data_IF_598551500985
#
_entry.id   IF_598551500985
#
_cell.length_a   1.000
_cell.length_b   1.000
_cell.length_c   1.000
_cell.angle_alpha   90.00
_cell.angle_beta   90.00
_cell.angle_gamma   90.00
#
_symmetry.space_group_name_H-M   'P 1'
#
loop_
_entity.id
_entity.type
_entity.pdbx_description
1 polymer ?
#
# COMPACT_ATOMS: atom_id res chain seq x y z
N UNK A 1 0.71 -47.83 10.59
CA UNK A 1 2.04 -47.17 10.21
C UNK A 1 2.14 -45.87 9.85
N UNK A 2 2.23 -44.60 10.90
CA UNK A 2 2.56 -43.61 10.40
C UNK A 2 4.13 -43.50 10.11
N UNK A 3 4.77 -43.58 8.99
CA UNK A 3 6.00 -42.99 8.71
C UNK A 3 6.51 -42.32 9.40
N UNK A 4 7.36 -42.02 10.28
CA UNK A 4 7.54 -40.47 10.77
C UNK A 4 8.42 -40.03 9.89
N UNK A 5 8.45 -38.64 8.80
CA UNK A 5 8.77 -38.19 8.55
C UNK A 5 10.28 -37.21 9.18
N UNK A 6 11.07 -37.54 8.28
CA UNK A 6 12.67 -37.91 8.75
C UNK A 6 13.03 -36.12 9.15
N UNK A 7 13.80 -35.67 9.74
CA UNK A 7 13.74 -34.19 9.98
C UNK A 7 14.20 -33.58 8.68
N UNK A 8 15.55 -34.15 8.05
CA UNK A 8 15.93 -33.40 6.59
C UNK A 8 14.80 -32.98 5.70
N UNK A 9 13.79 -34.19 5.63
CA UNK A 9 12.63 -33.85 4.57
C UNK A 9 11.81 -32.57 4.74
N UNK A 10 11.71 -32.18 6.63
CA UNK A 10 11.04 -31.06 6.98
C UNK A 10 11.47 -29.48 6.97
N UNK A 11 12.85 -29.85 7.48
CA UNK A 11 13.67 -28.42 7.35
C UNK A 11 13.23 -28.16 5.30
N UNK A 12 13.81 -29.24 4.26
CA UNK A 12 13.56 -29.31 3.10
C UNK A 12 12.48 -28.67 2.32
N UNK A 13 11.37 -29.16 2.49
CA UNK A 13 10.06 -28.14 2.37
C UNK A 13 9.65 -26.89 3.43
N UNK A 14 10.19 -26.75 4.29
CA UNK A 14 10.01 -25.53 5.20
C UNK A 14 11.14 -24.59 4.39
N UNK A 15 12.11 -24.79 4.30
CA UNK A 15 12.89 -23.88 3.02
C UNK A 15 12.02 -23.88 1.81
N UNK A 16 11.59 -24.79 0.99
CA UNK A 16 11.22 -24.38 -0.30
C UNK A 16 9.74 -23.32 -0.14
N UNK A 17 9.16 -23.63 1.37
CA UNK A 17 7.88 -22.54 1.26
C UNK A 17 8.30 -21.31 1.44
N UNK A 18 9.71 -21.07 1.93
CA UNK A 18 10.08 -19.82 2.49
C UNK A 18 10.43 -19.13 1.41
N UNK A 19 11.40 -20.17 0.40
CA UNK A 19 11.65 -19.46 -0.63
C UNK A 19 10.99 -18.91 -1.39
N UNK A 20 9.54 -19.36 -1.41
CA UNK A 20 8.22 -18.95 -2.64
C UNK A 20 7.84 -18.11 -2.31
N UNK A 21 7.60 -18.03 -0.95
CA UNK A 21 7.16 -16.53 -0.24
C UNK A 21 7.68 -15.56 -0.13
N UNK A 22 9.31 -15.41 -0.14
CA UNK A 22 10.03 -14.15 -0.32
C UNK A 22 10.25 -13.67 -1.73
N UNK A 23 10.27 -14.84 -2.59
CA UNK A 23 9.98 -14.70 -4.38
C UNK A 23 8.64 -13.93 -4.86
N UNK A 24 7.40 -14.16 -4.19
CA UNK A 24 5.80 -13.89 -4.44
C UNK A 24 5.78 -12.38 -3.59
N UNK A 25 6.60 -11.93 -2.42
CA UNK A 25 6.51 -10.78 -1.84
C UNK A 25 7.66 -9.60 -2.69
N UNK A 26 8.67 -10.51 -3.07
CA UNK A 26 9.47 -9.86 -4.36
C UNK A 26 9.17 -9.35 -5.86
N UNK A 27 7.99 -10.27 -6.06
CA UNK A 27 7.38 -10.09 -7.22
C UNK A 27 6.28 -9.03 -7.60
N UNK A 28 5.03 -9.54 -6.31
CA UNK A 28 4.58 -7.88 -5.63
C UNK A 28 5.06 -7.13 -5.36
N UNK A 29 6.03 -6.72 -4.70
CA UNK A 29 6.62 -5.30 -4.18
C UNK A 29 7.05 -5.02 -5.76
N UNK A 30 7.95 -5.61 -6.49
CA UNK A 30 8.57 -5.51 -8.00
C UNK A 30 7.54 -5.02 -9.11
N UNK A 31 6.32 -5.47 -9.16
CA UNK A 31 5.47 -5.09 -9.80
C UNK A 31 4.62 -3.62 -9.55
N UNK A 32 4.06 -3.79 -8.52
CA UNK A 32 3.87 -2.21 -8.14
C UNK A 32 5.08 -1.12 -7.92
N UNK A 33 6.11 -1.33 -7.57
CA UNK A 33 7.65 -0.06 -8.26
C UNK A 33 7.47 -0.10 -9.62
N UNK A 34 7.46 -1.06 -10.71
CA UNK A 34 7.56 -1.01 -11.95
C UNK A 34 6.36 -0.33 -12.31
N UNK A 35 5.25 -0.51 -11.80
CA UNK A 35 3.73 0.40 -11.89
C UNK A 35 3.92 1.82 -11.96
N UNK A 36 4.37 2.08 -10.23
CA UNK A 36 4.49 3.43 -10.35
C UNK A 36 5.57 4.31 -10.78
N UNK A 37 7.04 3.40 -10.74
CA UNK A 37 7.71 4.68 -11.43
C UNK A 37 7.77 4.31 -13.27
N UNK A 38 6.45 3.80 -13.87
CA UNK A 38 6.36 3.56 -14.73
C UNK A 38 5.35 5.18 -15.51
N UNK A 39 4.08 4.97 -14.23
CA UNK A 39 3.28 5.98 -13.97
C UNK A 39 3.79 7.44 -14.07
N UNK A 40 4.95 7.43 -13.26
CA UNK A 40 5.31 8.49 -13.12
C UNK A 40 6.34 9.35 -14.00
N UNK A 41 6.69 8.39 -15.13
CA UNK A 41 7.54 8.19 -16.45
C UNK A 41 6.97 8.73 -16.94
N UNK A 42 5.59 8.51 -17.78
CA UNK A 42 4.60 8.54 -18.46
C UNK A 42 3.36 9.65 -18.50
N UNK A 43 3.61 10.42 -16.85
CA UNK A 43 2.76 11.52 -16.65
C UNK A 43 3.96 12.22 -17.16
N UNK A 44 5.32 12.29 -16.77
CA UNK A 44 6.05 13.45 -16.93
C UNK A 44 6.17 13.36 -18.88
N UNK A 45 6.16 12.63 -19.45
CA UNK A 45 6.66 12.67 -20.73
C UNK A 45 5.04 13.07 -21.08
N UNK A 46 4.00 13.23 -21.01
CA UNK A 46 2.62 13.98 -20.89
C UNK A 46 2.67 15.42 -20.63
N UNK A 47 3.20 15.78 -19.78
CA UNK A 47 3.62 17.27 -18.87
C UNK A 47 4.08 17.91 -20.06
N UNK A 48 5.05 17.22 -21.09
CA UNK A 48 6.16 17.72 -21.86
C UNK A 48 5.12 17.78 -23.44
N UNK A 49 4.79 16.83 -23.99
CA UNK A 49 4.67 16.25 -24.83
C UNK A 49 3.26 16.43 -25.34
N UNK A 50 1.91 16.55 -24.08
CA UNK A 50 1.07 16.73 -24.37
C UNK A 50 0.12 14.91 -24.66
N UNK A 51 -1.07 15.00 -25.28
CA UNK A 51 -1.87 14.07 -25.76
C UNK A 51 -2.33 12.80 -24.50
N UNK A 52 -3.58 13.01 -24.88
CA UNK A 52 -4.85 12.28 -24.33
C UNK A 52 -4.14 10.95 -24.34
N UNK A 53 -4.03 10.02 -25.45
CA UNK A 53 -3.42 8.54 -25.51
C UNK A 53 -2.21 8.45 -24.06
N UNK A 54 -1.58 9.01 -24.57
CA UNK A 54 0.01 9.11 -22.89
C UNK A 54 -0.50 9.10 -21.31
N UNK A 55 -1.79 10.34 -21.03
CA UNK A 55 -2.12 10.34 -19.76
C UNK A 55 -3.04 9.21 -19.48
N UNK A 56 -4.08 8.92 -20.73
CA UNK A 56 -4.68 7.36 -20.25
C UNK A 56 -3.79 6.19 -19.73
N UNK A 57 -2.85 5.98 -20.90
CA UNK A 57 -1.60 5.27 -20.72
C UNK A 57 -1.40 5.26 -19.67
N UNK A 58 -1.11 6.46 -19.01
CA UNK A 58 -0.32 6.06 -17.37
C UNK A 58 -1.07 5.50 -16.70
N UNK A 59 -2.47 6.17 -16.76
CA UNK A 59 -3.62 5.38 -16.07
C UNK A 59 -3.30 4.14 -15.95
N UNK A 60 -3.63 3.43 -17.32
CA UNK A 60 -3.65 2.24 -17.49
C UNK A 60 -2.38 1.30 -16.82
N UNK A 61 -1.14 2.17 -16.84
CA UNK A 61 0.02 0.97 -16.18
C UNK A 61 -0.07 1.15 -14.91
N UNK A 62 -0.40 2.21 -14.09
CA UNK A 62 -1.30 2.09 -12.70
C UNK A 62 -1.97 1.10 -12.31
N UNK A 63 -3.08 1.38 -12.95
CA UNK A 63 -4.30 -0.17 -12.70
C UNK A 63 -3.45 -1.26 -12.97
N UNK A 64 -3.47 -1.28 -14.25
CA UNK A 64 -3.16 -3.08 -14.72
C UNK A 64 -1.87 -3.43 -13.43
N UNK A 65 -0.88 -2.56 -13.19
CA UNK A 65 0.01 -3.30 -11.65
C UNK A 65 -0.43 -3.74 -10.81
N UNK A 66 -1.68 -2.35 -10.34
CA UNK A 66 -2.34 -3.14 -9.08
C UNK A 66 -3.01 -4.36 -9.29
N UNK A 67 -3.45 -4.58 -10.57
CA UNK A 67 -4.78 -5.46 -10.75
C UNK A 67 -3.57 -6.98 -11.07
N UNK A 68 -2.27 -6.87 -11.54
CA UNK A 68 -1.26 -7.63 -11.21
C UNK A 68 -0.61 -8.12 -10.07
N UNK A 69 -0.20 -6.76 -9.51
CA UNK A 69 -0.05 -7.27 -8.26
C UNK A 69 -1.07 -7.88 -7.19
N UNK A 70 -2.27 -7.62 -7.55
CA UNK A 70 -3.49 -8.37 -6.71
C UNK A 70 -3.46 -9.53 -6.98
N UNK A 71 -3.24 -9.90 -8.54
CA UNK A 71 -3.40 -11.52 -9.04
C UNK A 71 -2.17 -12.29 -8.33
N UNK A 72 -0.78 -11.56 -7.80
CA UNK A 72 0.35 -12.38 -7.64
C UNK A 72 0.01 -12.71 -5.97
N UNK A 73 -0.63 -11.58 -5.16
CA UNK A 73 -1.08 -12.11 -3.97
C UNK A 73 -2.20 -13.08 -3.91
N UNK A 74 -3.43 -13.30 -4.82
CA UNK A 74 -4.14 -13.90 -4.73
C UNK A 74 -4.06 -15.38 -5.21
N UNK A 75 -3.20 -15.48 -6.07
CA UNK A 75 -2.68 -16.74 -6.22
C UNK A 75 -1.24 -16.98 -5.66
N UNK A 76 -0.53 -16.32 -4.68
CA UNK A 76 0.37 -16.49 -3.55
C UNK A 76 0.57 -17.91 -3.08
N UNK A 77 1.11 -18.43 -2.25
CA UNK A 77 1.42 -19.23 -1.21
C UNK A 77 0.60 -18.58 0.09
N UNK A 78 -0.67 -19.31 0.32
CA UNK A 78 -1.33 -19.21 1.74
C UNK A 78 -0.69 -20.15 2.51
N UNK A 79 0.15 -19.25 3.41
CA UNK A 79 0.93 -20.28 4.44
C UNK A 79 1.75 -19.58 5.13
N UNK A 80 1.52 -18.95 6.24
CA UNK A 80 1.63 -18.39 7.30
C UNK A 80 1.98 -16.84 7.62
N UNK A 81 1.84 -16.19 7.36
CA UNK A 81 2.51 -15.09 8.82
C UNK A 81 3.04 -15.48 9.75
N UNK A 82 4.28 -15.67 10.11
CA UNK A 82 4.63 -15.83 11.29
C UNK A 82 4.16 -15.04 12.39
N UNK A 83 3.82 -14.77 13.59
CA UNK A 83 3.58 -14.04 14.31
C UNK A 83 4.38 -12.75 14.99
N UNK A 84 5.69 -12.82 14.20
CA UNK A 84 5.98 -11.60 14.43
C UNK A 84 6.78 -10.96 13.19
N UNK A 85 5.95 -11.49 11.62
CA UNK A 85 5.62 -10.47 10.85
C UNK A 85 4.70 -9.88 10.91
N UNK A 86 3.75 -10.48 11.58
CA UNK A 86 2.22 -9.96 11.51
C UNK A 86 2.41 -8.64 12.49
N UNK A 87 3.54 -8.80 13.93
CA UNK A 87 3.70 -7.67 14.68
C UNK A 87 4.30 -6.52 14.29
N UNK A 88 5.42 -6.83 13.60
CA UNK A 88 6.25 -6.01 12.64
C UNK A 88 5.40 -4.92 11.57
N UNK A 89 4.44 -5.87 10.94
CA UNK A 89 3.29 -5.04 10.32
C UNK A 89 2.11 -4.28 10.55
N UNK A 90 1.92 -4.89 12.14
CA UNK A 90 1.39 -3.87 12.73
C UNK A 90 1.76 -2.93 13.55
N UNK A 91 2.85 -2.67 13.86
CA UNK A 91 4.04 -1.73 14.34
C UNK A 91 4.31 -1.02 13.19
N UNK A 92 4.64 -1.49 11.90
CA UNK A 92 4.88 -0.82 10.79
C UNK A 92 3.33 0.65 10.58
N UNK A 93 2.08 -0.45 10.52
CA UNK A 93 0.94 0.13 10.17
C UNK A 93 0.70 1.59 11.45
N UNK A 94 0.82 1.09 12.34
CA UNK A 94 0.82 1.85 13.58
C UNK A 94 1.59 3.64 13.73
N UNK A 95 2.80 3.23 13.37
CA UNK A 95 4.08 4.04 12.79
C UNK A 95 3.05 5.14 11.81
N UNK A 96 2.78 4.48 10.63
CA UNK A 96 3.13 5.03 9.31
C UNK A 96 1.23 5.99 9.23
N UNK A 97 0.18 5.46 10.33
CA UNK A 97 -0.87 5.96 10.82
C UNK A 97 -0.65 7.38 11.43
N UNK A 98 0.15 6.92 12.66
CA UNK A 98 0.34 7.93 13.41
C UNK A 98 1.51 9.00 12.77
N UNK A 99 2.24 9.10 11.74
CA UNK A 99 3.02 9.93 11.04
C UNK A 99 1.59 10.55 9.77
N UNK A 100 0.82 10.15 9.08
CA UNK A 100 -0.34 10.38 8.69
C UNK A 100 -1.13 11.50 9.41
N UNK A 101 -1.75 10.81 10.47
CA UNK A 101 -2.36 11.83 11.92
C UNK A 101 -1.90 12.82 12.13
N UNK A 102 -0.49 12.94 12.41
CA UNK A 102 0.01 13.99 13.05
C UNK A 102 0.39 15.21 11.71
N UNK A 103 0.43 14.77 10.37
CA UNK A 103 0.21 15.40 9.26
C UNK A 103 -0.51 16.11 9.39
N UNK A 104 -1.64 15.08 9.32
CA UNK A 104 -3.55 15.89 9.45
C UNK A 104 -3.91 16.83 10.36
N UNK A 105 -3.53 16.51 11.33
CA UNK A 105 -4.15 17.17 12.50
C UNK A 105 -3.43 18.52 12.85
N UNK A 106 -2.12 18.95 12.14
CA UNK A 106 -1.07 19.70 12.41
C UNK A 106 -1.99 20.80 10.44
N UNK A 107 -1.68 19.88 9.85
CA UNK A 107 -1.41 20.45 8.25
C UNK A 107 -2.82 20.90 8.24
N UNK A 108 -4.49 19.74 8.54
CA UNK A 108 -5.73 20.52 7.77
C UNK A 108 -6.08 21.94 8.76
N UNK A 109 -6.11 21.93 9.76
CA UNK A 109 -6.38 23.04 10.77
C UNK A 109 -5.26 24.57 10.08
N UNK A 110 -3.83 24.13 10.16
CA UNK A 110 -3.36 25.30 9.62
C UNK A 110 -3.48 25.89 8.28
N UNK A 111 -3.57 24.88 7.29
CA UNK A 111 -3.90 25.46 5.82
C UNK A 111 -5.66 26.09 6.00
N UNK A 112 -6.50 25.43 6.74
CA UNK A 112 -8.01 26.10 6.59
C UNK A 112 -7.80 27.72 7.50
N UNK A 113 -6.59 28.00 8.60
CA UNK A 113 -6.69 29.11 9.24
C UNK A 113 -6.03 29.84 7.79
N UNK A 114 -4.62 29.74 7.16
CA UNK A 114 -4.15 30.22 6.58
C UNK A 114 -4.61 30.79 4.98
N UNK A 115 -5.69 29.89 5.14
CA UNK A 115 -6.98 30.71 3.76
C UNK A 115 -7.99 31.45 3.93
N UNK A 116 -8.24 31.21 5.32
CA UNK A 116 -9.33 32.26 5.49
C UNK A 116 -8.38 33.67 5.78
N UNK A 117 -7.35 33.53 6.44
CA UNK A 117 -6.66 35.08 6.65
C UNK A 117 -6.63 35.70 5.20
N UNK A 118 -6.33 34.55 4.39
CA UNK A 118 -5.89 35.20 2.90
C UNK A 118 -4.60 35.09 3.25
N UNK A 119 -3.83 34.86 4.04
CA UNK A 119 -2.40 34.67 3.77
C UNK A 119 -1.84 34.00 2.96
N UNK A 120 -2.11 32.81 2.75
CA UNK A 120 -2.00 31.65 1.60
C UNK A 120 -3.28 31.09 0.82
N UNK A 121 -3.33 31.03 -0.59
CA UNK A 121 -4.49 30.23 -0.93
C UNK A 121 -3.68 28.41 -0.91
N UNK A 122 -3.74 27.80 -0.49
CA UNK A 122 -3.69 26.14 -0.52
C UNK A 122 -4.17 26.02 -2.13
N UNK A 123 -3.06 25.19 -3.43
CA UNK A 123 -3.31 24.41 -4.23
C UNK A 123 -4.45 23.67 -3.88
N UNK A 124 -5.45 23.27 -5.13
CA UNK A 124 -6.25 22.24 -5.03
C UNK A 124 -6.58 21.03 -4.83
N UNK A 125 -5.01 20.73 -4.76
CA UNK A 125 -4.40 19.52 -5.18
C UNK A 125 -4.34 18.59 -3.53
N UNK A 126 -4.13 19.55 -2.27
CA UNK A 126 -3.64 19.68 -1.13
C UNK A 126 -4.74 19.78 -0.26
N UNK A 127 -6.03 19.95 -0.66
CA UNK A 127 -7.24 19.48 -0.27
C UNK A 127 -8.00 18.23 -0.52
N UNK A 128 -6.99 17.77 -1.65
CA UNK A 128 -7.63 16.68 -1.67
C UNK A 128 -7.15 15.75 -1.18
N UNK A 129 -5.43 16.00 -0.88
CA UNK A 129 -4.69 15.31 0.08
C UNK A 129 -5.35 14.92 1.63
N UNK A 130 -5.52 16.09 1.83
CA UNK A 130 -6.49 16.32 3.12
C UNK A 130 -7.75 15.20 3.55
N UNK A 131 -8.67 15.32 2.47
CA UNK A 131 -9.52 14.58 2.42
C UNK A 131 -9.48 13.11 2.17
N UNK A 132 -8.29 12.46 1.72
CA UNK A 132 -7.75 11.17 1.29
C UNK A 132 -6.95 11.31 2.78
N UNK A 133 -6.19 11.56 3.55
CA UNK A 133 -5.80 11.08 4.63
C UNK A 133 -7.04 11.08 5.84
N UNK A 134 -7.68 11.93 5.89
CA UNK A 134 -9.70 11.53 6.49
C UNK A 134 -10.11 10.72 6.24
N UNK A 135 -10.31 10.58 5.01
CA UNK A 135 -10.67 9.05 4.55
C UNK A 135 -10.21 7.45 4.73
N UNK A 136 -9.06 7.56 4.76
CA UNK A 136 -7.98 6.38 5.24
C UNK A 136 -8.53 6.66 6.81
N UNK A 137 -8.46 7.55 7.68
CA UNK A 137 -8.51 7.13 8.91
C UNK A 137 -9.70 6.80 9.62
N UNK A 138 -10.84 7.74 8.28
CA UNK A 138 -12.49 6.91 8.57
C UNK A 138 -12.37 5.44 8.53
N UNK A 139 -12.21 5.00 6.76
CA UNK A 139 -12.14 3.52 7.07
C UNK A 139 -11.31 2.81 7.88
N UNK A 140 -10.22 2.91 8.19
CA UNK A 140 -9.60 2.38 9.46
C UNK A 140 -10.53 2.39 10.58
N UNK A 141 -11.24 3.71 11.49
CA UNK A 141 -11.84 3.47 12.62
C UNK A 141 -13.10 2.61 12.53
N UNK A 142 -13.96 2.97 10.69
CA UNK A 142 -15.12 1.54 10.93
C UNK A 142 -14.49 -0.06 10.86
N UNK A 143 -13.13 0.21 9.79
CA UNK A 143 -12.71 -1.30 9.96
C UNK A 143 -12.03 -2.14 11.44
N UNK A 144 -12.08 -0.89 12.17
CA UNK A 144 -11.05 -1.22 13.41
C UNK A 144 -12.80 -1.44 14.60
N UNK A 145 -13.57 -1.05 14.72
CA UNK A 145 -14.83 -1.14 15.35
C UNK A 145 -15.20 -2.09 14.87
N UNK A 146 -15.73 -2.51 13.39
CA UNK A 146 -16.08 -3.82 12.76
C UNK A 146 -15.66 -5.58 13.43
N UNK A 147 -14.07 -4.80 13.41
CA UNK A 147 -13.28 -6.28 14.01
C UNK A 147 -13.17 -6.27 15.12
N UNK A 148 -13.46 -5.36 15.91
CA UNK A 148 -13.33 -5.03 17.38
C UNK A 148 -15.06 -5.45 18.11
N UNK A 149 -15.36 -5.77 17.25
CA UNK A 149 -17.04 -6.24 17.74
C UNK A 149 -17.33 -7.80 17.07
N UNK A 150 -16.65 -8.49 16.45
CA UNK A 150 -16.35 -9.50 16.09
C UNK A 150 -15.84 -10.50 16.97
N UNK A 151 -14.91 -10.00 17.89
CA UNK A 151 -14.05 -10.49 19.09
C UNK A 151 -14.21 -10.11 20.22
#
# INVERSE_FOLDING_TARGET
>A
MNEAKTPDTDLSEARTQLQRRKRYKRLFYGILTVGIVGYFALVTVWNRVGGDAIAVSAVGVYWGAIVLGLGVLHFGPDGIEDEREEEINAEAAGRTLGVAGFLLILGAPGLATLGQTGVYTAPPWLNGMIWGYASLFGIFAVAHWYTKRQY
#
